data_IF_163784943234
#
_entry.id   IF_163784943234
#
_cell.length_a   1.000
_cell.length_b   1.000
_cell.length_c   1.000
_cell.angle_alpha   90.00
_cell.angle_beta   90.00
_cell.angle_gamma   90.00
#
_symmetry.space_group_name_H-M   'P 1'
#
loop_
_entity.id
_entity.type
_entity.pdbx_description
1 polymer ?
#
# COMPACT_ATOMS: atom_id res chain seq x y z
N UNK A 1 -37.94 8.86 -26.52
CA UNK A 1 -36.50 8.18 -26.78
C UNK A 1 -36.63 7.95 -25.12
N UNK A 2 -36.00 6.47 -24.78
CA UNK A 2 -35.81 6.40 -23.49
C UNK A 2 -34.43 5.92 -23.19
N UNK A 3 -33.59 6.29 -22.37
CA UNK A 3 -32.43 5.92 -22.01
C UNK A 3 -32.55 5.28 -20.44
N UNK A 4 -31.60 3.86 -19.89
CA UNK A 4 -31.70 3.25 -19.00
C UNK A 4 -30.52 3.63 -18.63
N UNK A 5 -30.55 4.18 -17.05
CA UNK A 5 -29.20 5.05 -16.41
C UNK A 5 -28.57 3.94 -15.64
N UNK A 6 -27.44 3.98 -15.26
CA UNK A 6 -26.64 3.21 -14.88
C UNK A 6 -27.18 2.57 -13.30
N UNK A 7 -28.31 3.60 -13.00
CA UNK A 7 -28.91 2.88 -11.69
C UNK A 7 -30.21 2.33 -11.65
N UNK A 8 -30.36 1.74 -13.45
CA UNK A 8 -30.87 0.77 -13.84
C UNK A 8 -32.73 1.12 -13.92
N UNK A 9 -32.52 2.68 -13.70
CA UNK A 9 -33.95 3.28 -13.96
C UNK A 9 -34.22 3.92 -15.49
N UNK A 10 -35.54 3.89 -15.74
CA UNK A 10 -35.34 4.38 -17.12
C UNK A 10 -36.43 5.56 -16.99
N UNK A 11 -35.38 6.77 -17.83
CA UNK A 11 -35.75 8.47 -18.20
C UNK A 11 -35.63 8.40 -19.84
N UNK A 12 -36.56 9.49 -19.85
CA UNK A 12 -36.29 10.05 -21.11
C UNK A 12 -35.02 10.84 -21.49
N UNK A 13 -34.69 10.51 -22.64
CA UNK A 13 -33.65 11.57 -23.43
C UNK A 13 -33.25 12.71 -23.08
N UNK A 14 -32.34 13.03 -22.89
CA UNK A 14 -31.90 14.82 -22.17
C UNK A 14 -30.63 15.44 -22.56
N UNK A 15 -30.90 15.95 -23.47
CA UNK A 15 -29.28 16.14 -24.08
C UNK A 15 -28.72 17.68 -23.14
N UNK A 16 -29.23 18.17 -22.31
CA UNK A 16 -29.28 18.90 -21.54
C UNK A 16 -27.86 18.30 -20.49
N UNK A 17 -28.14 16.75 -20.23
CA UNK A 17 -27.44 15.84 -18.97
C UNK A 17 -26.23 15.65 -19.86
N UNK A 18 -25.87 15.54 -20.93
CA UNK A 18 -25.03 15.65 -22.06
C UNK A 18 -23.96 16.31 -21.62
N UNK A 19 -24.64 17.97 -22.13
CA UNK A 19 -24.15 18.83 -21.91
C UNK A 19 -22.89 19.37 -20.52
N UNK A 20 -24.48 19.24 -19.04
CA UNK A 20 -23.72 19.12 -17.82
C UNK A 20 -22.58 18.26 -17.57
N UNK A 21 -22.67 16.52 -17.91
CA UNK A 21 -21.40 15.95 -17.98
C UNK A 21 -20.24 16.14 -18.59
N UNK A 22 -20.39 16.80 -19.95
CA UNK A 22 -19.18 17.13 -20.83
C UNK A 22 -18.39 18.53 -19.90
N UNK A 23 -19.18 19.67 -19.18
CA UNK A 23 -18.82 20.88 -18.45
C UNK A 23 -18.40 20.34 -17.61
N UNK A 24 -18.91 19.62 -16.06
CA UNK A 24 -18.95 19.39 -15.20
C UNK A 24 -17.40 18.16 -14.96
N UNK A 25 -17.79 16.89 -15.39
CA UNK A 25 -16.55 15.71 -15.49
C UNK A 25 -15.70 15.77 -16.69
N UNK A 26 -15.80 16.60 -17.77
CA UNK A 26 -14.77 16.94 -19.21
C UNK A 26 -14.03 18.03 -18.78
N UNK A 27 -14.62 18.79 -17.97
CA UNK A 27 -14.22 20.39 -17.87
C UNK A 27 -13.81 21.44 -19.20
N UNK A 28 -14.88 20.91 -20.41
CA UNK A 28 -14.90 21.51 -21.81
C UNK A 28 -15.28 22.59 -21.08
N UNK A 29 -15.45 23.70 -21.64
CA UNK A 29 -16.04 24.78 -22.45
C UNK A 29 -17.80 24.80 -22.88
N UNK A 30 -18.37 25.57 -22.44
CA UNK A 30 -19.60 25.28 -22.63
C UNK A 30 -20.46 25.28 -24.01
N UNK A 31 -19.62 26.38 -24.72
CA UNK A 31 -19.62 26.41 -26.15
C UNK A 31 -19.56 24.79 -26.84
N UNK A 32 -18.13 24.60 -26.40
CA UNK A 32 -17.99 23.12 -27.26
C UNK A 32 -18.38 22.14 -27.03
N UNK A 33 -19.15 21.95 -25.34
CA UNK A 33 -19.91 20.94 -24.88
C UNK A 33 -21.30 20.91 -25.69
N UNK A 34 -21.81 22.12 -25.88
CA UNK A 34 -22.85 22.39 -26.59
C UNK A 34 -22.71 21.84 -27.72
N UNK A 35 -21.80 22.28 -28.97
CA UNK A 35 -21.25 21.67 -29.94
C UNK A 35 -20.98 19.96 -30.21
N UNK A 36 -20.34 19.38 -29.49
CA UNK A 36 -20.23 18.31 -29.36
C UNK A 36 -21.70 17.54 -29.41
N UNK A 37 -22.80 18.08 -28.03
CA UNK A 37 -23.98 17.57 -28.25
C UNK A 37 -24.84 17.34 -29.00
N UNK A 38 -24.91 18.12 -29.44
CA UNK A 38 -25.59 18.95 -31.14
C UNK A 38 -25.16 17.54 -32.03
N UNK A 39 -24.15 17.46 -31.93
CA UNK A 39 -23.37 16.30 -32.92
C UNK A 39 -23.87 14.55 -32.46
N UNK A 40 -23.78 14.37 -31.08
CA UNK A 40 -24.10 12.93 -30.36
C UNK A 40 -25.55 12.87 -30.59
N UNK A 41 -26.60 13.93 -30.31
CA UNK A 41 -27.90 13.91 -30.48
C UNK A 41 -28.56 13.97 -31.88
N UNK A 42 -28.00 14.18 -33.01
CA UNK A 42 -27.98 13.83 -34.15
C UNK A 42 -27.96 12.08 -34.95
N UNK A 43 -26.63 11.94 -34.25
CA UNK A 43 -25.81 10.63 -34.14
C UNK A 43 -27.24 9.53 -33.58
N UNK A 44 -27.41 9.87 -32.58
CA UNK A 44 -28.48 8.63 -31.53
C UNK A 44 -29.89 9.03 -32.53
N UNK A 45 -30.54 10.09 -32.77
CA UNK A 45 -31.60 10.22 -33.92
C UNK A 45 -31.67 9.24 -35.25
N UNK A 46 -30.20 9.55 -35.86
CA UNK A 46 -30.17 8.65 -36.68
C UNK A 46 -29.92 7.35 -37.04
N UNK A 47 -29.32 6.64 -35.64
CA UNK A 47 -29.04 4.92 -35.27
C UNK A 47 -30.46 4.68 -35.03
N UNK A 48 -31.93 5.02 -34.72
CA UNK A 48 -32.75 4.86 -34.64
C UNK A 48 -32.85 3.50 -33.61
N UNK A 49 -31.98 3.70 -32.51
CA UNK A 49 -32.17 2.40 -31.79
C UNK A 49 -33.32 2.59 -30.28
N UNK A 50 -33.76 1.21 -30.45
CA UNK A 50 -35.23 1.19 -29.44
C UNK A 50 -35.03 1.54 -28.43
N UNK A 51 -33.57 1.61 -27.83
CA UNK A 51 -33.01 1.41 -26.25
C UNK A 51 -31.50 1.84 -26.47
N UNK A 52 -31.43 3.23 -25.39
CA UNK A 52 -30.29 3.89 -25.39
C UNK A 52 -30.00 3.52 -23.89
N UNK A 53 -28.47 3.69 -23.69
CA UNK A 53 -28.25 3.52 -22.47
C UNK A 53 -27.06 4.40 -22.06
N UNK A 54 -26.88 4.43 -20.61
CA UNK A 54 -25.93 5.77 -20.72
C UNK A 54 -24.41 5.31 -21.10
N UNK A 55 -23.66 4.42 -21.07
CA UNK A 55 -22.93 3.54 -21.55
C UNK A 55 -22.46 4.03 -23.02
N UNK A 56 -23.74 3.55 -23.82
CA UNK A 56 -23.95 3.80 -25.53
C UNK A 56 -23.98 5.73 -25.59
N UNK A 57 -24.25 6.21 -25.30
CA UNK A 57 -24.11 8.12 -25.30
C UNK A 57 -22.76 8.16 -25.26
N UNK A 58 -22.19 7.38 -23.67
CA UNK A 58 -20.97 7.91 -23.86
C UNK A 58 -19.81 7.40 -24.25
N UNK A 59 -19.81 6.34 -24.99
CA UNK A 59 -19.62 5.77 -26.42
C UNK A 59 -19.47 6.72 -27.61
N UNK A 60 -20.56 6.92 -28.27
CA UNK A 60 -20.58 8.04 -29.04
C UNK A 60 -20.47 9.81 -28.75
N UNK A 61 -20.47 10.41 -27.67
CA UNK A 61 -19.49 11.18 -27.26
C UNK A 61 -18.43 11.30 -27.40
N UNK A 62 -17.46 10.00 -26.80
CA UNK A 62 -16.43 9.91 -26.78
C UNK A 62 -15.41 9.55 -28.45
N UNK A 63 -16.24 9.16 -29.07
CA UNK A 63 -16.23 9.13 -30.67
C UNK A 63 -16.26 10.13 -31.00
N UNK A 64 -17.05 11.07 -31.13
CA UNK A 64 -17.38 12.78 -31.13
C UNK A 64 -15.90 13.58 -31.07
N UNK A 65 -15.97 13.46 -30.06
CA UNK A 65 -14.38 13.88 -29.16
C UNK A 65 -13.35 13.64 -29.79
N UNK A 66 -12.92 12.75 -29.81
CA UNK A 66 -11.71 11.95 -31.15
C UNK A 66 -11.86 12.31 -32.03
N UNK A 67 -13.19 12.19 -33.14
CA UNK A 67 -13.02 12.59 -34.52
C UNK A 67 -12.68 14.16 -34.50
N UNK A 68 -12.89 14.94 -33.74
CA UNK A 68 -12.60 16.51 -33.58
C UNK A 68 -11.03 16.89 -32.90
N UNK A 69 -10.69 16.11 -32.64
CA UNK A 69 -9.22 15.96 -31.91
C UNK A 69 -9.10 16.28 -30.87
N UNK A 70 -10.10 16.39 -29.80
CA UNK A 70 -10.67 16.72 -28.27
C UNK A 70 -10.33 15.49 -27.84
N UNK A 71 -8.82 14.63 -27.58
CA UNK A 71 -8.49 13.87 -26.99
C UNK A 71 -8.25 14.01 -25.58
N UNK A 72 -7.80 15.27 -24.75
CA UNK A 72 -7.59 15.52 -23.77
C UNK A 72 -9.21 15.69 -22.57
N UNK A 73 -10.17 15.72 -23.41
CA UNK A 73 -11.15 15.93 -22.75
C UNK A 73 -11.75 14.55 -22.38
N UNK A 74 -11.93 13.73 -23.60
CA UNK A 74 -12.19 11.84 -23.58
C UNK A 74 -11.37 11.35 -22.73
N UNK A 75 -10.38 11.66 -21.97
CA UNK A 75 -9.63 11.34 -20.96
C UNK A 75 -10.25 11.36 -19.37
N UNK A 76 -10.98 12.67 -19.54
CA UNK A 76 -11.20 12.82 -18.33
C UNK A 76 -12.99 12.20 -18.43
N UNK A 77 -13.52 12.23 -19.73
CA UNK A 77 -14.94 11.29 -19.57
C UNK A 77 -14.95 9.61 -19.14
N UNK A 78 -13.43 9.11 -19.41
CA UNK A 78 -13.07 7.57 -19.43
C UNK A 78 -14.20 7.07 -17.38
N UNK A 79 -14.51 6.09 -18.37
CA UNK A 79 -14.84 5.05 -17.43
C UNK A 79 -13.76 4.33 -16.59
N UNK A 80 -13.55 4.32 -15.21
CA UNK A 80 -12.72 3.55 -15.00
C UNK A 80 -14.18 2.46 -14.46
N UNK A 81 -13.39 1.08 -14.89
CA UNK A 81 -13.71 -0.17 -14.50
C UNK A 81 -13.59 -1.56 -15.13
N UNK A 82 -14.63 -2.32 -14.55
CA UNK A 82 -13.87 -3.69 -15.17
C UNK A 82 -15.05 -4.56 -16.52
N UNK A 83 -14.79 -4.43 -17.40
CA UNK A 83 -15.31 -5.30 -18.51
C UNK A 83 -16.62 -6.61 -17.90
N UNK A 84 -17.43 -6.62 -18.73
CA UNK A 84 -18.79 -7.33 -18.45
C UNK A 84 -18.10 -8.70 -18.31
N UNK A 85 -17.08 -9.15 -19.55
CA UNK A 85 -16.69 -10.19 -19.72
C UNK A 85 -15.92 -10.88 -18.54
N UNK A 86 -14.57 -9.88 -18.03
CA UNK A 86 -13.93 -9.77 -16.87
C UNK A 86 -14.35 -10.22 -15.61
N UNK A 87 -15.75 -9.26 -15.03
CA UNK A 87 -16.45 -9.70 -13.85
C UNK A 87 -17.38 -11.09 -14.27
N UNK A 88 -17.44 -11.57 -15.58
CA UNK A 88 -18.01 -12.53 -15.09
C UNK A 88 -16.88 -14.08 -15.10
N UNK A 89 -16.02 -14.02 -15.58
CA UNK A 89 -14.76 -14.69 -15.21
C UNK A 89 -14.19 -14.55 -14.08
N UNK A 90 -14.11 -13.23 -13.24
CA UNK A 90 -13.89 -13.16 -11.64
C UNK A 90 -15.09 -14.21 -10.48
N UNK A 91 -16.18 -13.76 -11.31
CA UNK A 91 -17.45 -14.92 -10.66
C UNK A 91 -17.23 -16.60 -10.79
N UNK A 92 -16.99 -16.67 -11.99
CA UNK A 92 -17.02 -18.24 -12.64
C UNK A 92 -15.24 -18.50 -11.86
N UNK A 93 -14.12 -18.34 -11.68
CA UNK A 93 -13.12 -18.65 -10.99
C UNK A 93 -13.22 -18.37 -9.49
N UNK A 94 -14.18 -18.20 -8.69
CA UNK A 94 -14.01 -17.64 -7.40
C UNK A 94 -13.45 -18.57 -6.66
N UNK A 95 -13.39 -19.67 -6.94
CA UNK A 95 -12.51 -20.60 -6.57
C UNK A 95 -11.13 -20.39 -6.16
N UNK A 96 -10.24 -19.51 -7.04
CA UNK A 96 -9.17 -19.25 -7.23
C UNK A 96 -8.82 -17.93 -6.01
N UNK A 97 -9.81 -16.85 -5.52
CA UNK A 97 -10.05 -15.96 -5.37
C UNK A 97 -9.64 -16.03 -3.53
N UNK A 98 -8.81 -15.99 -2.81
CA UNK A 98 -8.85 -16.08 -1.56
C UNK A 98 -9.85 -15.03 -0.79
N UNK A 99 -10.36 -15.67 0.60
CA UNK A 99 -11.52 -15.05 1.03
C UNK A 99 -12.82 -14.97 0.95
N UNK A 100 -13.23 -15.54 -0.11
CA UNK A 100 -14.35 -15.94 -0.70
C UNK A 100 -14.82 -15.05 -1.39
N UNK A 101 -16.62 -14.13 -0.90
CA UNK A 101 -17.20 -13.23 -1.64
C UNK A 101 -16.27 -11.98 -0.95
N UNK A 102 -16.01 -12.01 -0.07
CA UNK A 102 -15.42 -10.41 0.07
C UNK A 102 -14.28 -10.38 -0.22
N UNK A 103 -13.00 -11.24 -0.55
CA UNK A 103 -11.78 -11.15 -1.17
C UNK A 103 -12.17 -11.12 -3.35
N UNK A 104 -13.32 -11.54 -3.89
CA UNK A 104 -13.55 -11.57 -4.68
C UNK A 104 -14.16 -9.80 -4.72
N UNK A 105 -15.08 -9.30 -4.21
CA UNK A 105 -15.35 -7.88 -4.01
C UNK A 105 -13.80 -6.73 -3.57
N UNK A 106 -13.20 -7.22 -2.82
CA UNK A 106 -12.07 -6.11 -2.41
C UNK A 106 -11.16 -6.23 -3.80
N UNK A 107 -10.89 -7.56 -4.24
CA UNK A 107 -9.94 -7.42 -5.96
C UNK A 107 -10.77 -6.66 -6.95
N UNK A 108 -12.14 -6.89 -7.02
CA UNK A 108 -13.10 -6.32 -8.15
C UNK A 108 -12.88 -4.70 -7.89
N UNK A 109 -12.61 -4.17 -6.45
CA UNK A 109 -12.43 -2.80 -5.95
C UNK A 109 -10.77 -2.13 -6.30
N UNK A 110 -10.14 -2.70 -6.13
CA UNK A 110 -8.77 -2.83 -5.91
C UNK A 110 -8.27 -2.72 -7.46
N UNK A 111 -9.06 -3.83 -8.53
CA UNK A 111 -8.51 -3.28 -10.26
C UNK A 111 -9.03 -2.01 -10.37
N UNK A 112 -10.27 -1.40 -9.87
CA UNK A 112 -10.59 -0.03 -9.81
C UNK A 112 -10.02 0.93 -9.80
N UNK A 113 -9.37 0.88 -8.67
CA UNK A 113 -8.59 2.01 -8.08
C UNK A 113 -7.30 1.73 -9.23
N UNK A 114 -6.74 0.82 -9.59
CA UNK A 114 -5.53 0.42 -10.13
C UNK A 114 -5.41 1.28 -11.56
N UNK A 115 -6.98 0.62 -11.91
CA UNK A 115 -7.34 1.56 -13.33
C UNK A 115 -6.90 3.21 -13.13
N UNK A 116 -7.83 3.33 -12.23
CA UNK A 116 -7.91 5.10 -12.05
C UNK A 116 -6.54 5.73 -11.46
N UNK A 117 -5.37 4.76 -10.89
CA UNK A 117 -4.18 5.55 -10.70
C UNK A 117 -3.29 5.69 -11.87
N UNK A 118 -3.78 4.77 -12.82
CA UNK A 118 -2.64 4.31 -14.08
C UNK A 118 -3.22 5.38 -15.00
N UNK A 119 -4.60 5.70 -15.30
CA UNK A 119 -4.96 6.56 -15.99
C UNK A 119 -5.34 8.10 -15.92
N UNK A 120 -5.49 8.24 -14.47
CA UNK A 120 -6.07 9.74 -14.05
C UNK A 120 -5.18 10.16 -13.04
N UNK A 121 -4.72 9.68 -12.22
CA UNK A 121 -3.81 9.83 -10.84
C UNK A 121 -2.43 10.30 -11.59
N UNK A 122 -1.78 9.46 -12.28
CA UNK A 122 -0.16 9.39 -12.12
C UNK A 122 -0.02 10.28 -13.36
N UNK A 123 0.99 10.77 -13.45
CA UNK A 123 1.73 11.60 -14.74
C UNK A 123 1.79 10.30 -15.92
N UNK A 124 1.61 10.80 -17.14
CA UNK A 124 1.64 9.77 -17.99
C UNK A 124 3.26 8.54 -18.52
N UNK A 125 4.23 9.70 -17.63
CA UNK A 125 5.66 8.69 -17.82
C UNK A 125 6.10 7.76 -16.83
N UNK A 126 5.21 8.03 -15.62
CA UNK A 126 5.10 7.58 -14.94
C UNK A 126 4.32 6.04 -14.85
N UNK A 127 2.97 6.48 -15.04
CA UNK A 127 2.42 5.43 -15.59
C UNK A 127 2.79 4.25 -17.17
N UNK A 128 3.77 5.02 -17.71
CA UNK A 128 4.23 3.98 -18.93
C UNK A 128 5.39 3.28 -18.51
N UNK A 129 6.05 4.40 -17.32
CA UNK A 129 7.60 3.29 -16.81
C UNK A 129 6.77 1.97 -15.87
N UNK A 130 5.42 2.05 -15.48
CA UNK A 130 4.80 1.10 -15.00
C UNK A 130 4.47 -0.05 -15.81
N UNK A 131 4.36 0.04 -17.03
CA UNK A 131 3.84 -0.47 -17.54
C UNK A 131 4.76 -1.20 -18.23
N UNK A 132 5.58 -0.24 -18.94
CA UNK A 132 7.39 -1.02 -19.84
C UNK A 132 7.52 -1.87 -18.50
N UNK A 133 8.06 -1.61 -17.32
CA UNK A 133 8.67 -2.64 -16.30
C UNK A 133 10.20 -1.56 -15.98
N UNK A 134 10.17 -0.54 -16.51
CA UNK A 134 11.24 0.71 -15.56
C UNK A 134 11.03 0.39 -14.36
N UNK A 135 9.66 0.78 -14.10
CA UNK A 135 9.36 1.18 -12.22
C UNK A 135 8.02 0.07 -12.11
N UNK A 136 8.34 -0.26 -10.78
CA UNK A 136 7.06 -1.22 -10.60
C UNK A 136 6.14 0.06 -9.14
N UNK A 137 5.16 -0.05 -9.05
CA UNK A 137 4.03 0.35 -7.84
C UNK A 137 3.70 -0.90 -7.48
N UNK A 138 3.84 -1.22 -5.99
CA UNK A 138 3.61 -2.23 -5.81
C UNK A 138 1.89 -2.08 -4.92
N UNK A 139 0.92 -2.91 -5.36
CA UNK A 139 -0.52 -2.69 -4.93
C UNK A 139 -1.23 -1.64 -5.43
N UNK A 140 -1.14 -1.42 -7.04
CA UNK A 140 -1.41 -0.20 -7.35
C UNK A 140 -3.05 0.52 -6.85
N UNK A 141 -3.81 -0.69 -6.56
CA UNK A 141 -5.34 -0.24 -6.24
C UNK A 141 -5.24 0.06 -4.56
N UNK A 142 -4.36 -0.20 -3.78
CA UNK A 142 -4.58 0.12 -2.66
C UNK A 142 -3.40 1.89 -2.62
N UNK A 143 -2.69 2.17 -3.37
CA UNK A 143 -1.67 2.55 -3.82
C UNK A 143 -2.03 4.52 -3.14
N UNK A 144 -3.14 4.76 -3.84
CA UNK A 144 -3.47 6.08 -3.14
C UNK A 144 -4.56 6.45 -2.02
N UNK A 145 -4.85 5.05 -1.25
CA UNK A 145 -5.63 5.41 -0.26
C UNK A 145 -5.47 4.56 1.05
N UNK A 146 -4.16 3.51 0.80
CA UNK A 146 -3.59 3.40 2.21
C UNK A 146 -1.91 3.52 2.61
N UNK A 147 -1.26 3.76 3.63
CA UNK A 147 0.57 3.92 3.51
C UNK A 147 0.40 2.80 3.76
N UNK A 148 1.93 2.00 3.20
CA UNK A 148 2.77 0.72 3.01
C UNK A 148 2.76 0.44 4.62
N UNK A 149 3.46 0.73 5.42
CA UNK A 149 3.76 0.41 6.50
C UNK A 149 3.20 1.51 7.60
N UNK A 150 3.38 1.17 8.48
CA UNK A 150 2.52 1.47 9.71
C UNK A 150 3.53 1.29 11.16
N UNK A 151 4.15 2.07 11.70
CA UNK A 151 4.90 1.86 12.81
C UNK A 151 3.71 2.72 14.03
N UNK A 152 3.45 2.02 15.26
CA UNK A 152 2.22 2.81 16.36
C UNK A 152 2.87 2.16 17.34
N UNK A 153 2.82 3.09 17.98
CA UNK A 153 2.79 2.45 19.72
C UNK A 153 1.71 2.52 20.31
N UNK A 154 1.55 1.15 20.49
CA UNK A 154 0.15 0.54 21.09
C UNK A 154 -0.04 0.76 22.83
N UNK A 155 0.97 1.35 23.15
CA UNK A 155 1.03 1.10 24.67
C UNK A 155 0.12 2.20 25.48
N UNK A 156 -0.25 3.23 24.97
CA UNK A 156 -1.00 4.32 25.46
C UNK A 156 -2.57 4.02 24.59
N UNK A 157 -2.55 3.02 23.54
CA UNK A 157 -4.02 2.63 23.62
C UNK A 157 -4.47 1.43 24.26
N UNK A 158 -3.73 1.00 24.59
CA UNK A 158 -4.05 -0.30 25.44
C UNK A 158 -4.40 0.04 26.89
N UNK A 159 -3.51 1.31 27.25
CA UNK A 159 -3.56 1.70 28.72
C UNK A 159 -4.81 2.64 29.10
N UNK A 160 -5.00 3.22 28.36
CA UNK A 160 -5.78 4.37 28.26
C UNK A 160 -7.42 4.38 27.84
N UNK A 161 -7.12 3.03 26.59
CA UNK A 161 -8.35 3.24 25.60
C UNK A 161 -8.36 3.58 24.43
N UNK A 162 -8.94 3.86 23.10
CA UNK A 162 -9.52 4.58 22.59
C UNK A 162 -10.74 4.91 22.15
N UNK A 163 -11.18 6.03 22.09
CA UNK A 163 -12.60 6.60 21.48
C UNK A 163 -12.33 7.19 20.10
N UNK A 164 -13.02 5.94 18.85
CA UNK A 164 -12.72 6.07 17.74
C UNK A 164 -14.11 7.27 17.36
N UNK A 165 -13.80 8.14 16.79
CA UNK A 165 -15.09 9.46 16.95
C UNK A 165 -14.49 8.75 15.08
N UNK A 166 -15.59 8.01 14.69
CA UNK A 166 -16.00 7.83 13.52
C UNK A 166 -17.39 7.45 13.22
N UNK A 167 -17.86 8.31 12.22
CA UNK A 167 -19.54 7.94 11.61
C UNK A 167 -19.74 6.88 11.27
N UNK A 168 -18.79 5.58 11.38
CA UNK A 168 -18.93 4.77 10.56
C UNK A 168 -18.56 3.52 11.17
N UNK A 169 -18.24 3.13 12.45
CA UNK A 169 -18.17 1.71 13.14
C UNK A 169 -18.69 2.22 13.78
N UNK A 170 -18.86 0.20 14.01
CA UNK A 170 -19.73 -0.69 14.90
C UNK A 170 -19.23 -0.53 15.83
N UNK A 171 -18.00 -0.31 16.36
CA UNK A 171 -16.75 -0.01 17.92
C UNK A 171 -16.81 1.43 17.55
N UNK A 172 -17.41 2.23 18.76
CA UNK A 172 -16.80 3.38 19.19
C UNK A 172 -15.56 3.56 20.16
N UNK A 173 -15.40 2.53 20.51
CA UNK A 173 -14.53 2.71 21.93
C UNK A 173 -13.66 1.13 22.12
N UNK A 174 -12.67 1.26 22.02
CA UNK A 174 -11.64 0.41 22.65
C UNK A 174 -11.50 0.21 24.11
N UNK A 175 -11.62 -0.67 24.94
CA UNK A 175 -11.51 -0.24 26.87
C UNK A 175 -10.15 -0.39 27.34
N UNK A 176 -9.61 0.03 27.86
CA UNK A 176 -8.66 0.32 29.02
C UNK A 176 -8.21 -1.25 29.27
N UNK A 177 -7.42 -1.65 28.73
CA UNK A 177 -6.86 -2.83 29.65
C UNK A 177 -6.28 -2.49 30.70
N UNK A 178 -6.98 -3.21 31.82
CA UNK A 178 -6.60 -3.40 33.49
C UNK A 178 -6.31 -4.46 33.70
N UNK A 179 -6.75 -5.65 33.22
CA UNK A 179 -6.62 -6.80 33.72
C UNK A 179 -6.48 -7.65 32.53
N UNK A 180 -5.68 -9.06 32.70
CA UNK A 180 -5.53 -10.15 31.94
C UNK A 180 -6.62 -10.89 30.60
N UNK A 181 -7.91 -10.38 31.57
CA UNK A 181 -9.13 -10.66 30.70
C UNK A 181 -9.73 -10.43 29.55
N UNK A 182 -9.07 -8.80 30.01
CA UNK A 182 -9.32 -7.69 28.94
C UNK A 182 -8.30 -7.30 27.87
N UNK A 183 -7.16 -8.64 27.95
CA UNK A 183 -6.08 -7.83 26.63
C UNK A 183 -6.16 -8.55 25.93
N UNK A 184 -6.99 -10.09 25.48
CA UNK A 184 -7.35 -10.63 24.17
C UNK A 184 -8.31 -9.79 23.54
N UNK A 185 -9.20 -9.37 24.35
CA UNK A 185 -10.16 -8.61 23.64
C UNK A 185 -10.03 -6.82 22.85
N UNK A 186 -9.33 -6.40 23.62
CA UNK A 186 -8.64 -4.48 23.36
C UNK A 186 -7.59 -5.08 22.23
N UNK A 187 -6.71 -6.12 22.42
CA UNK A 187 -5.75 -6.22 21.43
C UNK A 187 -6.24 -7.15 20.03
N UNK A 188 -6.98 -7.91 20.04
CA UNK A 188 -7.62 -8.34 18.84
C UNK A 188 -8.71 -6.90 18.13
N UNK A 189 -9.00 -6.05 18.92
CA UNK A 189 -10.02 -5.18 18.14
C UNK A 189 -8.85 -4.23 17.34
N UNK A 190 -8.18 -3.83 18.09
CA UNK A 190 -6.66 -2.93 17.92
C UNK A 190 -6.08 -3.66 16.36
N UNK A 191 -5.76 -4.78 16.10
CA UNK A 191 -5.67 -5.64 15.33
C UNK A 191 -6.41 -5.62 13.92
N UNK A 192 -7.48 -6.02 14.27
CA UNK A 192 -8.48 -5.95 13.33
C UNK A 192 -9.15 -5.01 12.75
N UNK A 193 -8.84 -3.84 13.89
CA UNK A 193 -8.84 -2.40 13.10
C UNK A 193 -7.69 -1.49 12.55
N UNK A 194 -6.52 -1.82 12.65
CA UNK A 194 -4.85 -1.18 12.29
C UNK A 194 -4.21 -2.06 11.14
N UNK A 195 -4.95 -3.79 10.85
CA UNK A 195 -4.86 -4.37 9.87
C UNK A 195 -5.48 -3.60 8.21
N UNK A 196 -6.44 -3.48 8.16
CA UNK A 196 -7.09 -2.88 7.46
C UNK A 196 -6.96 -0.99 7.07
N UNK A 197 -5.64 -0.15 7.83
CA UNK A 197 -4.94 0.89 7.47
C UNK A 197 -3.67 0.64 6.68
N UNK A 198 -3.58 -0.30 6.88
CA UNK A 198 -1.81 -0.35 5.84
C UNK A 198 -1.69 -1.34 4.64
N UNK A 199 -1.63 -1.34 3.56
CA UNK A 199 -0.87 -2.10 2.69
C UNK A 199 0.22 -3.34 2.48
N UNK A 200 0.88 -3.33 3.70
CA UNK A 200 1.85 -3.72 3.25
C UNK A 200 2.38 -4.64 4.88
N UNK A 201 2.01 -3.62 6.07
CA UNK A 201 2.59 -3.95 6.99
C UNK A 201 2.09 -3.20 8.66
N UNK A 202 2.42 -3.36 9.49
CA UNK A 202 2.14 -2.63 11.01
C UNK A 202 2.72 -3.42 12.18
N UNK A 203 3.82 -2.39 12.69
CA UNK A 203 4.40 -2.85 13.31
C UNK A 203 3.63 -2.28 14.48
N UNK A 204 3.28 -3.24 15.56
CA UNK A 204 3.18 -2.38 17.23
C UNK A 204 4.15 -2.49 18.29
N UNK A 205 4.64 -1.53 17.99
CA UNK A 205 5.64 -0.76 19.28
C UNK A 205 5.24 -0.86 20.27
N UNK A 206 6.20 -1.59 21.70
CA UNK A 206 5.90 -1.06 23.07
C UNK A 206 4.68 -1.85 23.80
N UNK A 207 3.93 -3.01 23.02
CA UNK A 207 3.40 -3.94 23.53
C UNK A 207 3.74 -4.56 24.67
N UNK A 208 5.03 -5.35 23.90
CA UNK A 208 5.63 -6.49 24.51
C UNK A 208 6.42 -5.98 26.06
N UNK A 209 6.83 -4.93 25.52
CA UNK A 209 7.52 -4.79 27.15
C UNK A 209 6.28 -4.07 28.20
N UNK A 210 5.23 -3.79 27.64
CA UNK A 210 4.23 -3.57 28.78
C UNK A 210 3.28 -4.42 29.26
N UNK A 211 3.31 -5.53 28.66
CA UNK A 211 2.97 -6.89 29.25
C UNK A 211 3.85 -6.87 30.26
N UNK A 212 4.79 -6.85 30.95
CA UNK A 212 5.65 -7.11 32.54
C UNK A 212 4.92 -6.65 33.26
N UNK A 213 3.75 -6.02 33.87
CA UNK A 213 2.77 -6.09 34.60
C UNK A 213 2.20 -7.17 34.88
N UNK A 214 1.99 -8.25 33.82
CA UNK A 214 1.29 -9.61 33.92
C UNK A 214 2.10 -10.42 34.39
N UNK A 215 3.61 -10.10 34.48
CA UNK A 215 4.51 -11.38 35.16
C UNK A 215 4.50 -12.36 36.11
N UNK A 216 3.29 -11.94 36.91
CA UNK A 216 3.20 -12.70 37.72
C UNK A 216 1.97 -13.67 37.42
N UNK A 217 1.51 -13.92 36.19
CA UNK A 217 0.65 -15.08 35.62
C UNK A 217 0.99 -15.43 33.78
N UNK A 218 1.63 -15.54 34.38
CA UNK A 218 2.56 -16.48 32.72
C UNK A 218 1.67 -17.31 32.05
N UNK A 219 1.14 -18.32 32.41
CA UNK A 219 0.36 -19.58 31.51
C UNK A 219 -0.89 -18.49 31.25
N UNK A 220 -2.00 -17.96 31.81
CA UNK A 220 -2.58 -17.00 31.36
C UNK A 220 -2.17 -15.95 30.55
N UNK A 221 -0.76 -15.70 30.84
CA UNK A 221 -0.83 -14.29 29.58
C UNK A 221 -0.54 -15.13 28.28
N UNK A 222 0.35 -16.32 28.25
CA UNK A 222 0.28 -17.05 27.40
C UNK A 222 -0.91 -17.67 26.31
N UNK A 223 -1.61 -18.21 26.91
CA UNK A 223 -3.07 -18.45 26.92
C UNK A 223 -3.86 -17.09 26.08
N UNK A 224 -3.87 -15.97 26.86
CA UNK A 224 -4.24 -14.67 25.74
C UNK A 224 -3.63 -14.29 25.19
N UNK A 225 -2.53 -14.63 24.69
CA UNK A 225 -1.74 -13.84 23.51
C UNK A 225 -2.10 -15.36 22.69
N UNK A 226 -2.34 -16.41 22.97
CA UNK A 226 -2.36 -17.40 21.83
C UNK A 226 -4.24 -17.12 21.07
N UNK A 227 -5.00 -16.38 22.14
CA UNK A 227 -6.30 -16.47 21.74
C UNK A 227 -6.51 -14.93 20.94
N UNK A 228 -5.48 -14.00 21.27
CA UNK A 228 -5.35 -13.13 20.22
C UNK A 228 -5.28 -12.87 19.11
N UNK A 229 -4.01 -14.08 19.08
CA UNK A 229 -3.10 -14.25 17.90
C UNK A 229 -3.92 -14.99 16.92
N UNK A 230 -4.88 -16.16 17.06
CA UNK A 230 -5.99 -16.60 16.99
C UNK A 230 -7.14 -16.22 16.15
N UNK A 231 -7.53 -15.56 17.04
CA UNK A 231 -8.63 -14.66 16.83
C UNK A 231 -8.55 -13.44 15.79
N UNK A 232 -7.21 -12.30 15.82
CA UNK A 232 -7.09 -11.57 14.94
C UNK A 232 -6.92 -12.28 13.53
N UNK A 233 -6.16 -13.35 13.26
CA UNK A 233 -5.94 -13.92 12.10
C UNK A 233 -7.41 -14.42 11.45
N UNK A 234 -8.32 -14.84 11.90
CA UNK A 234 -9.74 -14.94 11.24
C UNK A 234 -10.09 -13.77 11.01
N UNK A 235 -10.17 -12.23 11.70
CA UNK A 235 -10.55 -10.92 11.23
C UNK A 235 -9.74 -10.49 10.39
N UNK A 236 -8.32 -10.61 10.14
CA UNK A 236 -7.10 -10.17 9.26
C UNK A 236 -7.68 -10.10 7.76
N UNK A 237 -7.54 -9.29 7.05
CA UNK A 237 -7.12 -9.28 5.28
C UNK A 237 -7.94 -10.00 4.57
N UNK A 238 -7.84 -9.50 3.80
CA UNK A 238 -8.97 -9.90 2.57
C UNK A 238 -8.53 -10.83 1.19
N UNK A 239 -6.76 -10.30 1.26
CA UNK A 239 -6.25 -10.99 0.43
C UNK A 239 -4.93 -11.71 0.68
N UNK A 240 -4.40 -12.52 -0.66
CA UNK A 240 -2.62 -13.23 -0.19
C UNK A 240 -2.03 -11.69 0.08
N UNK A 241 -1.72 -10.73 -0.06
CA UNK A 241 -1.40 -9.28 0.24
C UNK A 241 -1.71 -8.84 1.74
N UNK A 242 -2.38 -9.58 2.32
CA UNK A 242 -2.60 -9.59 3.76
C UNK A 242 -1.75 -8.58 4.72
N UNK A 243 -1.74 -7.53 4.94
CA UNK A 243 -1.15 -6.90 6.51
C UNK A 243 -0.48 -7.70 7.05
N UNK A 244 0.98 -7.61 7.15
CA UNK A 244 1.01 -8.23 8.45
C UNK A 244 1.28 -7.40 9.44
N UNK A 245 0.77 -8.41 10.82
CA UNK A 245 0.92 -7.37 11.82
C UNK A 245 2.50 -8.24 12.68
N UNK A 246 2.83 -6.86 12.85
CA UNK A 246 4.67 -7.07 13.17
C UNK A 246 4.44 -7.17 14.77
N UNK A 247 4.68 -7.81 15.79
CA UNK A 247 4.95 -7.59 17.16
C UNK A 247 6.73 -7.07 17.30
N UNK A 248 7.19 -5.89 18.29
CA UNK A 248 8.11 -6.04 18.46
C UNK A 248 8.63 -6.32 19.87
N UNK A 249 9.77 -7.11 19.48
CA UNK A 249 10.34 -7.10 20.84
C UNK A 249 11.90 -6.34 21.03
N UNK A 250 11.75 -5.53 22.03
CA UNK A 250 12.92 -4.42 22.40
C UNK A 250 13.83 -5.14 23.04
N UNK A 251 14.89 -4.64 22.47
CA UNK A 251 16.19 -4.96 23.69
C UNK A 251 16.07 -4.61 25.10
N UNK A 252 16.67 -5.40 26.10
CA UNK A 252 15.76 -5.39 27.68
C UNK A 252 14.74 -5.49 27.77
N UNK A 253 13.87 -6.02 27.23
CA UNK A 253 12.79 -6.34 27.46
C UNK A 253 12.69 -8.16 28.49
N UNK A 254 11.97 -8.22 29.35
CA UNK A 254 11.92 -8.90 30.65
C UNK A 254 11.98 -10.70 29.91
N UNK A 255 12.89 -11.58 29.93
CA UNK A 255 13.58 -12.95 29.47
C UNK A 255 12.10 -13.57 29.93
N UNK A 256 11.49 -13.48 30.88
CA UNK A 256 9.82 -14.46 31.22
C UNK A 256 8.65 -13.94 30.23
N UNK A 257 8.70 -13.01 30.10
CA UNK A 257 7.85 -12.04 29.04
C UNK A 257 8.01 -12.62 27.64
N UNK A 258 9.58 -12.16 27.00
CA UNK A 258 9.98 -12.71 25.53
C UNK A 258 9.49 -14.19 25.69
N UNK A 259 10.34 -14.90 26.97
CA UNK A 259 10.23 -16.71 26.16
C UNK A 259 8.78 -16.84 26.42
N UNK A 260 7.63 -16.48 27.08
CA UNK A 260 5.73 -16.42 26.78
C UNK A 260 5.54 -15.96 26.24
N UNK A 261 5.75 -14.96 25.42
CA UNK A 261 5.53 -14.54 23.88
C UNK A 261 5.63 -15.39 22.62
N UNK A 262 7.23 -16.07 22.85
CA UNK A 262 7.73 -16.58 22.03
C UNK A 262 6.93 -17.98 21.95
N UNK A 263 6.58 -18.56 23.03
CA UNK A 263 5.39 -20.01 23.79
C UNK A 263 4.38 -19.57 22.81
N UNK A 264 3.83 -18.66 23.11
CA UNK A 264 1.78 -18.40 22.59
C UNK A 264 2.58 -18.29 21.27
N UNK A 265 3.60 -17.65 20.68
CA UNK A 265 3.96 -17.35 18.82
C UNK A 265 4.17 -18.81 18.22
N UNK A 266 4.56 -19.94 19.14
CA UNK A 266 5.17 -21.05 18.57
C UNK A 266 3.59 -21.88 18.63
N UNK A 267 2.88 -21.42 19.52
CA UNK A 267 1.32 -22.32 19.57
C UNK A 267 0.46 -21.85 18.97
N UNK A 268 0.45 -20.42 18.56
CA UNK A 268 -0.22 -20.13 17.14
C UNK A 268 0.49 -20.60 15.98
N UNK A 269 1.55 -20.60 15.86
CA UNK A 269 1.60 -21.13 14.88
C UNK A 269 1.37 -22.16 14.09
N UNK A 270 1.63 -23.14 14.61
CA UNK A 270 1.09 -24.62 14.62
C UNK A 270 -0.45 -24.47 14.26
N UNK A 271 -1.10 -23.45 14.65
CA UNK A 271 -2.60 -23.90 14.45
C UNK A 271 -2.88 -22.90 12.97
N UNK A 272 -1.85 -22.08 12.58
CA UNK A 272 -2.21 -21.08 11.12
C UNK A 272 -0.91 -21.33 10.32
N UNK A 273 -1.04 -22.23 9.54
CA UNK A 273 0.18 -22.72 8.11
C UNK A 273 0.70 -21.34 7.40
N UNK A 274 0.05 -20.77 7.40
CA UNK A 274 0.38 -18.97 6.82
C UNK A 274 -0.05 -17.89 8.34
N UNK A 275 1.11 -17.98 8.83
CA UNK A 275 0.59 -16.69 9.98
C UNK A 275 0.76 -15.14 9.02
N UNK A 276 -0.19 -15.00 9.64
CA UNK A 276 -0.44 -13.37 9.50
C UNK A 276 -0.05 -12.24 10.33
N UNK A 277 0.33 -12.67 11.29
CA UNK A 277 1.30 -12.07 12.62
C UNK A 277 2.52 -12.75 12.24
N UNK A 278 3.32 -11.72 12.61
CA UNK A 278 4.95 -11.52 12.96
C UNK A 278 5.62 -11.31 14.16
N UNK A 279 7.15 -11.67 14.24
CA UNK A 279 8.01 -10.76 15.69
C UNK A 279 8.86 -9.94 14.50
N UNK A 280 9.12 -9.40 15.04
CA UNK A 280 10.48 -8.13 15.00
C UNK A 280 11.31 -8.29 16.37
N UNK A 281 12.52 -8.53 16.11
CA UNK A 281 12.97 -9.10 17.68
C UNK A 281 14.28 -8.21 17.64
N UNK A 282 14.71 -6.95 17.94
CA UNK A 282 15.49 -6.24 18.34
C UNK A 282 17.16 -6.97 18.81
N UNK A 283 18.05 -7.38 18.07
CA UNK A 283 19.59 -8.21 19.18
C UNK A 283 20.24 -7.72 19.00
N UNK A 284 21.53 -7.46 19.68
CA UNK A 284 22.81 -7.01 19.88
C UNK A 284 23.68 -8.50 20.16
N UNK A 285 24.90 -8.17 19.38
CA UNK A 285 25.69 -9.46 19.51
C UNK A 285 25.94 -9.90 20.73
N UNK A 286 25.63 -11.51 20.99
CA UNK A 286 25.70 -12.71 22.06
C UNK A 286 24.32 -11.90 22.86
N UNK A 287 23.43 -11.86 22.60
CA UNK A 287 22.22 -11.83 23.79
C UNK A 287 21.14 -12.84 22.99
N UNK A 288 21.25 -13.73 21.95
CA UNK A 288 19.96 -14.27 21.04
C UNK A 288 19.97 -15.74 22.04
N UNK A 289 20.86 -16.61 22.83
CA UNK A 289 21.74 -17.82 22.98
C UNK A 289 20.55 -18.52 23.47
N UNK A 290 19.85 -17.34 24.22
CA UNK A 290 18.57 -18.15 25.47
C UNK A 290 17.33 -18.39 24.68
N UNK A 291 17.21 -17.69 23.75
CA UNK A 291 15.57 -18.04 23.25
C UNK A 291 16.09 -18.56 21.26
N UNK A 292 17.85 -18.95 20.97
CA UNK A 292 17.43 -19.43 19.31
C UNK A 292 16.99 -20.55 19.40
N UNK A 293 16.57 -21.62 20.29
CA UNK A 293 16.23 -22.77 20.39
C UNK A 293 14.50 -22.96 20.15
N UNK A 294 14.01 -21.52 20.37
CA UNK A 294 12.75 -21.69 20.54
C UNK A 294 12.40 -20.78 18.53
N UNK A 295 13.32 -19.82 18.96
CA UNK A 295 13.33 -19.02 17.24
C UNK A 295 12.72 -19.97 15.84
N UNK A 296 13.83 -21.03 16.16
CA UNK A 296 14.37 -21.91 15.25
C UNK A 296 13.32 -22.66 15.19
N UNK A 297 12.85 -23.10 16.22
CA UNK A 297 11.17 -24.15 15.86
C UNK A 297 9.93 -23.34 15.60
N UNK A 298 10.09 -21.94 15.63
CA UNK A 298 9.30 -21.45 14.90
C UNK A 298 9.38 -21.07 13.72
N UNK A 299 10.70 -20.78 13.41
CA UNK A 299 10.23 -20.71 12.16
C UNK A 299 10.57 -21.97 10.97
N UNK A 300 10.78 -22.61 11.66
CA UNK A 300 10.45 -24.65 11.09
C UNK A 300 9.25 -25.18 10.61
N UNK A 301 8.59 -24.09 11.80
CA UNK A 301 6.88 -24.29 11.55
C UNK A 301 6.29 -23.09 10.70
N UNK A 302 6.87 -23.05 10.46
CA UNK A 302 6.70 -21.24 8.95
C UNK A 302 6.25 -20.15 9.85
N UNK A 303 6.91 -19.90 10.65
CA UNK A 303 6.85 -18.39 11.46
C UNK A 303 7.44 -17.54 11.24
N UNK A 304 6.73 -16.42 10.94
CA UNK A 304 7.88 -14.94 10.57
C UNK A 304 8.45 -14.35 11.20
N UNK A 305 9.33 -14.46 11.80
CA UNK A 305 10.44 -13.42 12.39
C UNK A 305 11.71 -13.05 11.40
N UNK A 306 11.67 -11.85 12.49
CA UNK A 306 13.04 -11.01 11.64
C UNK A 306 13.79 -10.29 13.09
N UNK A 307 15.30 -10.56 12.57
CA UNK A 307 16.29 -9.90 13.94
C UNK A 307 16.56 -8.17 13.37
N UNK A 308 16.41 -7.61 13.81
CA UNK A 308 17.27 -6.18 13.75
C UNK A 308 17.81 -5.77 14.80
N UNK A 309 18.91 -4.61 14.39
CA UNK A 309 19.83 -3.92 15.54
C UNK A 309 18.89 -2.76 15.35
N UNK A 310 18.29 -2.02 14.38
CA UNK A 310 17.57 -0.89 14.56
C UNK A 310 16.10 -1.41 14.65
N UNK A 311 15.05 -0.16 14.89
CA UNK A 311 13.72 0.04 14.68
C UNK A 311 13.28 -0.16 13.17
N UNK A 312 13.72 -1.16 12.76
CA UNK A 312 13.29 -1.45 11.06
C UNK A 312 12.28 -2.95 10.76
N UNK A 313 11.48 -2.39 10.15
CA UNK A 313 10.18 -3.50 9.81
C UNK A 313 10.46 -4.48 9.28
N UNK A 314 9.85 -5.71 9.25
CA UNK A 314 10.19 -6.53 8.13
C UNK A 314 10.22 -6.65 6.70
N UNK A 315 9.96 -4.99 6.06
CA UNK A 315 9.75 -4.93 4.95
C UNK A 315 11.03 -4.08 4.92
N UNK A 316 11.96 -4.36 5.88
CA UNK A 316 13.72 -3.55 5.40
C UNK A 316 13.34 -1.80 6.33
N UNK A 317 12.35 -0.74 6.75
CA UNK A 317 11.97 0.18 6.31
C UNK A 317 12.55 0.24 8.15
N UNK A 318 13.57 1.19 8.65
CA UNK A 318 14.18 1.74 9.70
C UNK A 318 13.01 3.08 10.03
N UNK A 319 12.88 2.88 11.45
CA UNK A 319 11.84 4.04 12.24
C UNK A 319 12.84 4.99 13.07
N UNK A 320 12.81 6.09 13.55
CA UNK A 320 13.12 6.52 14.64
C UNK A 320 13.25 6.04 16.18
N UNK A 321 14.42 6.09 16.73
CA UNK A 321 13.48 5.45 18.57
C UNK A 321 13.11 6.76 18.75
N UNK A 322 12.09 6.46 20.35
CA UNK A 322 11.18 7.06 20.77
C UNK A 322 10.21 8.28 20.02
N UNK A 323 9.23 7.37 19.11
CA UNK A 323 8.57 8.19 18.58
C UNK A 323 6.82 8.27 19.61
N UNK A 324 6.68 9.25 19.51
CA UNK A 324 4.87 9.14 20.80
C UNK A 324 3.75 8.83 19.27
N UNK A 325 4.04 9.37 18.50
CA UNK A 325 2.99 9.48 17.47
C UNK A 325 3.49 8.43 16.36
N UNK A 326 2.04 7.96 15.90
CA UNK A 326 2.13 6.64 14.32
C UNK A 326 3.01 7.43 13.28
N UNK A 327 4.07 6.49 13.44
CA UNK A 327 5.50 6.65 11.65
C UNK A 327 4.11 5.85 10.67
N UNK A 328 4.50 6.71 9.17
CA UNK A 328 3.91 5.81 8.23
C UNK A 328 4.94 6.09 7.32
N UNK A 329 5.29 4.84 6.66
CA UNK A 329 5.49 4.60 5.44
C UNK A 329 5.33 4.83 4.00
N UNK A 330 5.58 5.67 2.92
CA UNK A 330 4.57 5.42 1.91
C UNK A 330 5.89 5.13 0.94
N UNK A 331 6.42 3.85 0.60
CA UNK A 331 6.78 3.28 -0.65
C UNK A 331 6.30 2.90 -1.59
N UNK A 332 5.97 1.68 -1.74
CA UNK A 332 5.82 0.24 -3.02
C UNK A 332 6.14 1.11 -4.37
N UNK A 333 7.32 1.73 -4.01
CA UNK A 333 7.75 2.19 -5.77
C UNK A 333 9.64 1.86 -5.60
N UNK A 334 9.47 0.71 -6.61
CA UNK A 334 10.54 0.20 -6.91
C UNK A 334 11.30 0.79 -8.44
N UNK A 335 12.42 0.82 -8.67
CA UNK A 335 12.71 1.09 -10.12
C UNK A 335 13.73 -0.35 -10.55
N UNK A 336 13.46 -0.52 -11.80
CA UNK A 336 14.06 -1.96 -12.44
C UNK A 336 15.67 -1.24 -12.47
N UNK A 337 16.73 -1.45 -11.70
CA UNK A 337 18.11 -0.70 -12.64
C UNK A 337 19.14 -1.94 -13.24
N UNK A 338 18.25 -3.24 -13.45
CA UNK A 338 19.11 -3.93 -14.71
C UNK A 338 18.43 -3.51 -15.95
N UNK A 339 17.55 -3.52 -16.30
CA UNK A 339 16.87 -2.58 -17.23
C UNK A 339 17.35 -0.86 -17.67
N UNK A 340 17.63 -0.43 -16.88
CA UNK A 340 18.27 0.68 -17.14
C UNK A 340 19.28 0.78 -17.15
N UNK A 341 20.40 -0.24 -17.20
CA UNK A 341 21.33 -0.68 -17.36
C UNK A 341 22.20 -1.66 -18.53
N UNK A 342 20.66 -2.21 -18.82
CA UNK A 342 20.96 -2.63 -20.44
C UNK A 342 20.82 -1.02 -21.60
N UNK A 343 19.60 -0.85 -20.95
CA UNK A 343 19.26 0.51 -21.98
C UNK A 343 20.44 1.51 -22.34
N UNK A 344 21.30 1.55 -21.40
CA UNK A 344 22.48 2.23 -21.44
C UNK A 344 23.51 2.41 -22.09
N UNK A 345 23.65 0.91 -23.05
CA UNK A 345 24.97 0.15 -23.49
C UNK A 345 26.05 0.05 -22.84
N UNK A 346 26.31 0.11 -21.59
CA UNK A 346 27.17 0.17 -20.36
C UNK A 346 27.90 1.76 -20.08
N UNK A 347 26.94 2.67 -20.77
CA UNK A 347 27.53 3.94 -20.37
C UNK A 347 26.52 4.09 -19.21
N UNK A 348 28.12 4.34 -18.30
CA UNK A 348 27.60 4.95 -16.91
C UNK A 348 27.28 6.04 -16.28
N UNK A 349 27.44 7.01 -17.20
CA UNK A 349 26.69 8.39 -17.14
C UNK A 349 25.73 8.76 -17.87
N UNK A 350 25.10 7.91 -18.53
CA UNK A 350 23.87 7.61 -19.30
C UNK A 350 22.90 7.54 -18.24
N UNK A 351 23.09 5.57 -17.70
CA UNK A 351 22.76 4.99 -16.56
C UNK A 351 22.26 5.98 -15.47
N UNK A 352 23.21 6.74 -14.57
CA UNK A 352 22.77 7.70 -13.80
C UNK A 352 21.98 8.44 -14.10
N UNK A 353 21.75 8.86 -15.47
CA UNK A 353 21.26 10.08 -16.10
C UNK A 353 19.50 9.76 -16.02
N UNK A 354 19.38 8.31 -16.72
CA UNK A 354 18.15 8.30 -16.67
C UNK A 354 17.28 7.36 -15.49
N UNK A 355 18.48 7.05 -14.31
CA UNK A 355 18.15 7.22 -13.26
C UNK A 355 17.18 8.25 -12.52
N UNK A 356 18.35 9.21 -12.73
CA UNK A 356 17.81 10.89 -12.27
C UNK A 356 16.59 11.28 -12.87
N UNK A 357 16.78 10.97 -14.10
CA UNK A 357 15.42 11.42 -14.90
C UNK A 357 14.12 10.98 -14.45
N UNK A 358 13.93 8.93 -14.22
CA UNK A 358 12.99 8.50 -14.11
C UNK A 358 12.49 8.37 -12.01
N UNK A 359 13.33 8.96 -11.61
CA UNK A 359 13.34 9.04 -10.18
C UNK A 359 12.40 10.76 -9.95
N UNK A 360 13.02 11.53 -10.38
CA UNK A 360 12.40 12.86 -10.12
C UNK A 360 10.32 12.95 -10.22
N UNK A 361 9.95 12.74 -11.22
CA UNK A 361 8.54 12.68 -11.20
C UNK A 361 8.05 11.43 -10.14
N UNK A 362 9.02 10.15 -9.97
CA UNK A 362 8.19 9.52 -9.51
C UNK A 362 8.17 9.75 -7.89
N UNK A 363 9.67 11.02 -7.35
CA UNK A 363 8.97 11.13 -6.10
C UNK A 363 7.51 12.67 -6.15
N UNK A 364 7.86 13.54 -7.20
CA UNK A 364 6.49 13.92 -7.34
C UNK A 364 5.16 13.39 -7.05
N UNK A 365 5.01 12.17 -7.88
CA UNK A 365 4.05 11.23 -7.78
C UNK A 365 3.19 10.68 -6.13
N UNK A 366 4.87 10.53 -5.21
CA UNK A 366 4.97 9.97 -4.11
C UNK A 366 4.64 11.37 -3.00
N UNK A 367 4.52 12.23 -3.68
CA UNK A 367 4.22 13.60 -2.77
C UNK A 367 2.63 14.06 -2.87
N UNK A 368 1.93 13.28 -3.87
CA UNK A 368 0.65 13.90 -4.31
C UNK A 368 0.18 12.47 -3.28
N UNK A 369 0.41 11.60 -3.61
CA UNK A 369 0.20 10.20 -2.61
C UNK A 369 0.62 10.75 -1.37
N UNK A 370 1.11 11.12 -0.76
CA UNK A 370 1.19 11.60 0.39
C UNK A 370 0.09 12.47 0.97
N UNK A 371 -0.42 13.49 0.01
CA UNK A 371 -1.10 14.52 0.36
C UNK A 371 -2.79 13.79 0.41
N UNK A 372 -2.71 12.70 -0.27
CA UNK A 372 -4.13 12.55 -0.43
C UNK A 372 -4.21 11.01 0.73
N UNK A 373 -3.20 10.86 0.93
CA UNK A 373 -3.34 9.57 2.33
C UNK A 373 -3.62 10.36 3.62
N UNK A 374 -3.01 11.63 3.61
CA UNK A 374 -3.25 12.61 4.79
C UNK A 374 -4.78 13.10 5.21
N UNK A 375 -5.10 13.38 3.66
CA UNK A 375 -6.41 14.04 3.61
C UNK A 375 -7.76 12.64 4.12
N UNK A 376 -7.20 11.33 3.79
CA UNK A 376 -7.63 10.72 4.06
C UNK A 376 -7.99 10.61 5.49
N UNK A 377 -6.77 10.76 6.36
CA UNK A 377 -6.26 10.09 7.67
C UNK A 377 -7.41 11.19 8.41
N UNK A 378 -7.48 12.77 8.02
CA UNK A 378 -7.92 13.72 8.36
C UNK A 378 -9.36 13.51 8.31
N UNK A 379 -9.81 12.88 7.54
CA UNK A 379 -11.73 12.79 7.19
C UNK A 379 -11.93 11.22 7.80
N UNK A 380 -10.99 10.51 8.66
CA UNK A 380 -11.68 9.78 9.68
C UNK A 380 -11.81 8.33 8.87
N UNK A 381 -11.21 8.43 7.74
CA UNK A 381 -11.52 7.36 7.40
C UNK A 381 -10.63 6.05 7.41
N UNK A 382 -9.15 6.35 8.20
CA UNK A 382 -8.40 5.48 8.89
C UNK A 382 -8.71 5.92 10.34
N UNK A 383 -9.63 5.01 11.17
CA UNK A 383 -9.96 5.46 12.20
C UNK A 383 -9.25 5.53 13.41
N UNK A 384 -8.09 4.39 13.45
CA UNK A 384 -6.83 4.16 14.38
C UNK A 384 -5.74 5.24 13.91
N UNK A 385 -5.48 5.74 12.93
CA UNK A 385 -4.52 6.40 12.69
C UNK A 385 -5.07 7.67 12.79
N UNK A 386 -6.14 8.49 12.54
CA UNK A 386 -6.94 9.76 12.83
C UNK A 386 -6.80 10.06 14.25
N UNK A 387 -6.69 9.62 15.10
CA UNK A 387 -6.92 9.35 16.47
C UNK A 387 -5.29 9.16 16.96
N UNK A 388 -4.13 8.71 16.30
CA UNK A 388 -2.81 9.09 16.40
C UNK A 388 -1.79 9.97 15.69
N UNK A 389 -2.72 10.23 14.80
CA UNK A 389 -1.86 11.18 14.25
C UNK A 389 -2.16 12.49 13.91
N UNK A 390 -2.57 13.22 15.14
CA UNK A 390 -3.71 14.85 15.42
C UNK A 390 -2.88 15.68 14.54
N UNK A 391 -1.44 15.70 14.47
CA UNK A 391 -0.28 16.47 13.42
C UNK A 391 0.70 15.24 12.73
N UNK A 392 0.29 15.41 11.02
CA UNK A 392 0.90 15.16 10.32
C UNK A 392 2.32 15.86 9.57
N UNK A 393 2.57 15.70 10.73
CA UNK A 393 4.49 16.47 10.83
C UNK A 393 5.25 15.38 9.51
N UNK A 394 6.32 16.89 9.26
CA UNK A 394 6.94 16.09 8.20
C UNK A 394 7.92 14.99 8.97
N UNK A 395 8.19 14.70 10.59
CA UNK A 395 8.75 13.40 10.97
C UNK A 395 7.74 12.44 11.19
N UNK A 396 6.75 12.46 11.12
CA UNK A 396 6.14 11.65 10.96
C UNK A 396 5.46 10.45 10.03
N UNK A 397 5.67 11.42 8.54
CA UNK A 397 5.51 10.68 7.42
C UNK A 397 7.41 10.27 6.93
N UNK A 398 7.51 9.09 6.42
CA UNK A 398 8.62 8.89 5.30
C UNK A 398 8.55 8.19 3.70
N UNK A 399 8.75 8.77 2.79
CA UNK A 399 8.71 8.55 1.42
C UNK A 399 9.81 7.90 1.08
N UNK A 400 9.44 6.15 0.61
CA UNK A 400 10.67 5.33 0.31
C UNK A 400 10.99 5.17 -1.11
N UNK A 401 11.44 5.03 -1.93
CA UNK A 401 11.85 4.83 -3.06
C UNK A 401 13.43 3.86 -2.89
N UNK A 402 12.60 2.75 -3.51
CA UNK A 402 13.63 1.29 -4.02
C UNK A 402 14.58 1.20 -4.90
N UNK A 403 15.24 0.77 -4.70
CA UNK A 403 16.66 0.61 -6.10
C UNK A 403 16.54 -0.88 -6.08
N UNK A 404 15.90 -1.85 -7.10
CA UNK A 404 15.72 -2.94 -7.10
C UNK A 404 16.90 -3.88 -8.62
N UNK A 405 18.28 -4.46 -8.10
CA UNK A 405 19.19 -5.21 -8.88
C UNK A 405 20.45 -4.63 -9.04
N UNK A 406 20.22 -3.57 -8.35
CA UNK A 406 22.10 -3.07 -8.24
C UNK A 406 23.26 -3.48 -8.52
N UNK A 407 23.39 -5.02 -7.97
CA UNK A 407 24.51 -5.70 -8.60
C UNK A 407 24.64 -5.90 -9.83
N UNK A 408 23.09 -6.47 -10.04
CA UNK A 408 23.01 -6.99 -11.30
C UNK A 408 23.45 -6.04 -12.73
N UNK A 409 22.92 -4.94 -12.37
CA UNK A 409 22.71 -3.69 -13.12
C UNK A 409 24.66 -3.16 -12.98
N UNK A 410 25.24 -3.76 -12.06
CA UNK A 410 26.63 -2.87 -12.33
C UNK A 410 27.07 -4.93 -13.07
N UNK A 411 27.37 -5.42 -13.06
CA UNK A 411 27.22 -6.97 -13.87
C UNK A 411 26.93 -6.50 -15.27
N UNK A 412 26.01 -5.94 -15.46
CA UNK A 412 25.22 -5.26 -17.35
C UNK A 412 26.22 -4.29 -17.60
N UNK A 413 26.69 -3.13 -16.67
CA UNK A 413 27.70 -2.08 -17.25
C UNK A 413 28.96 -2.88 -17.36
N UNK A 414 29.65 -3.48 -16.28
CA UNK A 414 31.04 -3.71 -16.33
C UNK A 414 31.34 -5.15 -16.72
N UNK A 415 30.11 -6.17 -17.48
CA UNK A 415 30.67 -7.39 -17.64
C UNK A 415 31.04 -8.42 -16.64
N UNK A 416 31.33 -7.80 -15.63
CA UNK A 416 32.24 -8.68 -14.08
C UNK A 416 31.41 -8.72 -12.90
N UNK A 417 31.61 -9.47 -11.85
CA UNK A 417 30.93 -8.81 -10.41
C UNK A 417 32.36 -8.76 -9.74
N UNK A 418 32.21 -7.95 -8.41
CA UNK A 418 32.87 -7.56 -7.94
C UNK A 418 34.73 -7.42 -7.61
N UNK A 419 34.80 -6.27 -8.53
CA UNK A 419 35.96 -5.10 -8.63
C UNK A 419 36.19 -3.94 -8.06
N UNK A 420 37.08 -3.77 -7.92
CA UNK A 420 37.15 -1.92 -6.68
C UNK A 420 36.35 -1.17 -8.38
N UNK A 421 36.15 -1.28 -9.19
CA UNK A 421 35.49 -0.44 -10.19
C UNK A 421 34.28 -0.51 -10.10
N UNK A 422 33.54 -2.00 -10.01
CA UNK A 422 32.07 -2.08 -9.73
C UNK A 422 32.08 -1.57 -8.64
N UNK A 423 32.33 -1.83 -7.13
CA UNK A 423 32.07 -1.27 -6.21
C UNK A 423 32.12 0.60 -6.26
N UNK A 424 32.88 0.98 -7.38
CA UNK A 424 32.70 2.94 -7.51
C UNK A 424 31.86 3.10 -8.26
N UNK A 425 31.31 2.26 -8.73
CA UNK A 425 30.39 2.50 -9.69
C UNK A 425 29.11 2.58 -8.77
N UNK A 426 28.91 1.56 -8.08
CA UNK A 426 27.82 1.21 -7.09
C UNK A 426 27.49 2.38 -6.10
N UNK A 427 28.65 2.74 -6.10
CA UNK A 427 28.93 3.91 -4.94
C UNK A 427 28.84 5.10 -5.45
N UNK A 428 28.62 5.44 -6.77
CA UNK A 428 28.00 6.82 -7.51
C UNK A 428 27.10 6.86 -7.92
N UNK A 429 25.91 5.39 -8.07
CA UNK A 429 24.75 4.85 -8.22
C UNK A 429 24.16 5.31 -7.26
N UNK A 430 24.28 5.22 -6.25
CA UNK A 430 23.47 4.92 -4.48
C UNK A 430 23.65 6.86 -4.55
N UNK A 431 25.02 6.97 -4.44
CA UNK A 431 24.90 8.78 -3.91
C UNK A 431 24.50 9.46 -5.06
N UNK A 432 24.06 9.39 -6.31
CA UNK A 432 23.14 10.11 -7.19
C UNK A 432 21.54 10.41 -7.07
N UNK A 433 20.99 8.58 -6.45
CA UNK A 433 19.98 9.09 -5.95
C UNK A 433 19.75 9.37 -4.59
N UNK A 434 20.52 8.92 -3.38
CA UNK A 434 20.55 10.06 -2.50
C UNK A 434 20.50 11.52 -2.33
N UNK A 435 21.43 11.67 -3.48
CA UNK A 435 21.60 13.10 -3.75
C UNK A 435 19.92 13.81 -4.23
N UNK A 436 19.27 13.26 -5.63
CA UNK A 436 17.67 13.46 -5.74
C UNK A 436 16.80 13.51 -4.55
N UNK A 437 17.45 12.62 -3.77
CA UNK A 437 16.07 12.24 -3.05
C UNK A 437 16.33 13.44 -1.52
N UNK A 438 17.52 13.75 -1.31
CA UNK A 438 17.78 14.46 -0.20
C UNK A 438 17.31 16.16 -0.64
N UNK A 439 17.71 16.34 -2.12
CA UNK A 439 17.43 17.34 -2.67
C UNK A 439 15.70 17.60 -2.89
N UNK A 440 15.27 16.62 -3.34
CA UNK A 440 13.54 16.39 -3.27
C UNK A 440 12.75 17.11 -2.37
N UNK A 441 13.32 16.04 -1.14
CA UNK A 441 13.20 15.89 0.42
C UNK A 441 13.12 17.59 0.94
N UNK A 442 14.30 18.24 0.71
CA UNK A 442 14.13 19.44 1.01
C UNK A 442 12.97 20.51 0.01
N UNK A 443 12.73 20.46 -0.85
CA UNK A 443 11.99 21.02 -1.68
C UNK A 443 10.73 21.21 -1.74
N UNK A 444 10.66 19.75 -1.05
CA UNK A 444 8.75 19.43 -0.87
C UNK A 444 8.34 19.27 0.68
N UNK A 445 9.60 19.67 1.45
CA UNK A 445 9.22 19.96 3.11
C UNK A 445 9.32 18.05 3.58
N UNK A 446 9.52 16.97 2.80
CA UNK A 446 9.28 15.83 3.40
C UNK A 446 10.52 14.88 3.40
N UNK A 447 10.54 14.04 4.41
CA UNK A 447 11.45 12.75 4.70
C UNK A 447 11.33 11.79 3.31
N UNK A 448 12.48 11.45 2.75
CA UNK A 448 12.79 10.85 1.66
C UNK A 448 13.75 9.89 1.75
N UNK A 449 13.41 8.63 1.61
CA UNK A 449 14.63 7.81 1.93
C UNK A 449 14.74 6.25 0.59
N UNK A 450 16.26 6.28 0.23
CA UNK A 450 16.57 5.38 -0.45
C UNK A 450 16.77 4.26 0.37
N UNK A 451 15.97 2.98 -0.59
CA UNK A 451 16.06 1.78 -0.13
C UNK A 451 16.41 0.88 -1.02
N UNK A 452 17.03 -0.56 -0.96
CA UNK A 452 17.67 -1.34 -1.24
C UNK A 452 17.58 -2.58 -1.40
N UNK A 453 16.05 -2.94 -0.75
CA UNK A 453 15.33 -4.44 -0.29
C UNK A 453 14.42 -4.83 -1.44
N UNK A 454 14.55 -6.41 -1.02
CA UNK A 454 13.61 -6.98 -1.78
C UNK A 454 12.05 -6.45 -1.70
N UNK A 455 11.64 -6.58 -3.31
CA UNK A 455 10.18 -6.38 -3.65
C UNK A 455 9.59 -7.13 -4.18
N UNK A 456 8.22 -7.17 -4.59
CA UNK A 456 7.44 -8.01 -5.13
C UNK A 456 7.60 -7.20 -6.52
N UNK A 457 8.06 -6.21 -6.99
CA UNK A 457 8.78 -5.69 -7.81
C UNK A 457 9.78 -6.73 -8.71
N UNK A 458 10.53 -7.27 -7.77
CA UNK A 458 11.42 -8.17 -9.11
C UNK A 458 11.50 -9.68 -9.17
N UNK A 459 10.05 -10.15 -8.89
CA UNK A 459 9.12 -11.16 -9.54
C UNK A 459 8.74 -10.35 -11.30
N UNK A 460 8.10 -9.56 -10.45
CA UNK A 460 7.36 -8.26 -12.29
C UNK A 460 8.63 -8.60 -13.22
N UNK A 461 9.79 -8.06 -12.69
CA UNK A 461 10.93 -7.34 -13.27
C UNK A 461 11.49 -8.18 -14.19
N UNK A 462 11.68 -9.73 -13.82
CA UNK A 462 12.17 -11.24 -13.87
C UNK A 462 11.21 -11.62 -14.97
N UNK A 463 9.82 -11.56 -15.08
CA UNK A 463 8.90 -11.96 -16.20
C UNK A 463 8.89 -10.89 -17.33
N UNK A 464 9.19 -9.50 -17.31
CA UNK A 464 9.20 -8.28 -18.19
C UNK A 464 10.42 -8.41 -19.01
N UNK A 465 11.82 -8.64 -18.15
CA UNK A 465 13.15 -8.69 -19.06
C UNK A 465 13.61 -9.85 -19.66
#
# INVERSE_FOLDING_TARGET
>A
MYVRTSHSSIEEFNSQKIIQSLVREGSLPLELAQKITEEVENRIYKYQTAYLTGSLIRELVNSVLLEHGHEEYRHKLARVGLPTFEVQEMITNAESVDNGVEGLLFKTGQTVFAEHLLTSTLPKDIADAHLSGDLHITNPGLWSILPDTIFINVKALIEDGIDLKGKYLNVCRIPSVKTLSNLSSALSMIIALISKEASQEVVLDDLIPSLSKYSKDLPELERKLVDSFTTSSTTMGYDKMSTVISFRIPLGTDQKIVKTVLSAYKTYTKLTPIPKIGLVIDYDKGKITDVSQIVSEIITLGGKVMFTKHNTSQKGVTHPKNSTSALLHLGSLSINLPRLAFESNKDETYFRARLALLMKPALDSMAKRNKNISNLIRLGVNPILAVNTLDMQRSTVSLVINLVGLQNAIYGILGFKNNNEGQQILHKVIETAVDIATKKGKDLGLNIIVSMTESDGSERFIALD
#
